data_IF_821686048273
#
_entry.id   IF_821686048273
#
_cell.length_a   1.000
_cell.length_b   1.000
_cell.length_c   1.000
_cell.angle_alpha   90.00
_cell.angle_beta   90.00
_cell.angle_gamma   90.00
#
_symmetry.space_group_name_H-M   'P 1'
#
loop_
_entity.id
_entity.type
_entity.pdbx_description
1 polymer ?
#
# COMPACT_ATOMS: atom_id res chain seq x y z
N UNK A 1 -23.63 -32.25 42.35
CA UNK A 1 -23.41 -32.12 40.44
C UNK A 1 -22.67 -30.92 39.82
N UNK A 2 -20.99 -31.52 39.70
CA UNK A 2 -20.50 -30.44 39.15
C UNK A 2 -20.31 -30.75 38.03
N UNK A 3 -21.06 -30.22 37.00
CA UNK A 3 -20.43 -30.32 35.90
C UNK A 3 -18.88 -29.53 35.08
N UNK A 4 -18.11 -30.89 35.35
CA UNK A 4 -16.74 -30.24 34.85
C UNK A 4 -16.68 -30.10 33.17
N UNK A 5 -15.99 -29.33 33.03
CA UNK A 5 -15.10 -28.76 32.17
C UNK A 5 -15.76 -29.60 30.53
N UNK A 6 -15.72 -29.02 30.08
CA UNK A 6 -15.56 -28.73 28.22
C UNK A 6 -14.29 -28.15 27.98
N UNK A 7 -13.72 -28.22 27.23
CA UNK A 7 -12.14 -27.83 27.32
C UNK A 7 -12.52 -26.58 26.27
N UNK A 8 -11.84 -25.36 26.71
CA UNK A 8 -11.77 -24.71 25.91
C UNK A 8 -10.56 -24.50 24.96
N UNK A 9 -10.68 -25.05 23.92
CA UNK A 9 -10.43 -25.31 22.20
C UNK A 9 -10.63 -24.04 21.55
N UNK A 10 -9.40 -22.89 22.24
CA UNK A 10 -9.41 -21.72 21.03
C UNK A 10 -9.32 -22.38 19.85
N UNK A 11 -10.54 -22.27 19.25
CA UNK A 11 -10.75 -22.50 17.45
C UNK A 11 -9.84 -22.15 16.40
N UNK A 12 -8.40 -22.10 16.88
CA UNK A 12 -7.56 -22.24 15.80
C UNK A 12 -7.41 -21.66 14.01
N UNK A 13 -8.32 -22.64 14.04
CA UNK A 13 -8.35 -23.14 12.93
C UNK A 13 -9.58 -21.86 12.22
N UNK A 14 -10.44 -21.04 13.00
CA UNK A 14 -11.84 -20.68 12.55
C UNK A 14 -10.78 -18.92 12.65
N UNK A 15 -9.75 -18.59 13.72
CA UNK A 15 -8.88 -17.70 13.88
C UNK A 15 -8.10 -17.49 12.74
N UNK A 16 -7.72 -18.20 12.25
CA UNK A 16 -7.00 -18.37 10.59
C UNK A 16 -7.56 -17.94 9.65
N UNK A 17 -8.58 -18.33 9.44
CA UNK A 17 -10.04 -18.02 8.62
C UNK A 17 -10.17 -16.94 8.66
N UNK A 18 -10.92 -16.39 10.07
CA UNK A 18 -10.66 -14.78 10.21
C UNK A 18 -9.65 -13.97 9.54
N UNK A 19 -8.87 -14.18 10.04
CA UNK A 19 -7.60 -13.50 9.93
C UNK A 19 -6.82 -13.26 8.40
N UNK A 20 -7.23 -14.60 7.24
CA UNK A 20 -7.27 -15.12 5.96
C UNK A 20 -8.45 -13.47 5.56
N UNK A 21 -9.49 -13.76 5.97
CA UNK A 21 -10.83 -13.06 5.17
C UNK A 21 -9.74 -11.47 5.48
N UNK A 22 -9.90 -11.01 7.03
CA UNK A 22 -9.48 -10.12 7.17
C UNK A 22 -8.10 -9.37 5.65
N UNK A 23 -7.07 -10.24 5.90
CA UNK A 23 -5.92 -10.17 5.48
C UNK A 23 -6.20 -10.16 3.78
N UNK A 24 -6.99 -10.93 2.92
CA UNK A 24 -7.89 -10.87 1.79
C UNK A 24 -8.35 -9.57 1.48
N UNK A 25 -9.50 -9.18 2.25
CA UNK A 25 -10.01 -8.24 2.20
C UNK A 25 -9.13 -6.63 2.07
N UNK A 26 -7.81 -6.88 2.97
CA UNK A 26 -6.70 -5.71 3.32
C UNK A 26 -5.95 -5.78 2.24
N UNK A 27 -5.66 -6.86 1.84
CA UNK A 27 -4.90 -6.87 0.84
C UNK A 27 -4.66 -6.32 -0.61
N UNK A 28 -5.91 -5.54 -1.06
CA UNK A 28 -6.16 -3.86 -1.80
C UNK A 28 -5.74 -3.30 -1.22
N UNK A 29 -6.33 -2.73 -0.12
CA UNK A 29 -5.93 -1.45 0.18
C UNK A 29 -4.17 -1.47 1.04
N UNK A 30 -3.82 -2.38 1.18
CA UNK A 30 -2.45 -2.48 1.58
C UNK A 30 -1.36 -2.64 0.25
N UNK A 31 -1.80 -3.39 -1.09
CA UNK A 31 -1.23 -3.18 -2.08
C UNK A 31 -0.92 -1.13 -3.12
N UNK A 32 -1.80 -0.86 -2.35
CA UNK A 32 -2.48 0.22 -2.84
C UNK A 32 -1.17 1.42 -2.15
N UNK A 33 -1.49 1.11 -0.83
CA UNK A 33 0.12 2.06 -0.36
C UNK A 33 1.14 1.86 -0.78
N UNK A 34 1.44 1.10 -1.00
CA UNK A 34 3.11 -0.01 -1.00
C UNK A 34 3.56 0.93 -2.69
N UNK A 35 2.13 0.65 -3.84
CA UNK A 35 2.50 1.27 -5.01
C UNK A 35 2.42 2.65 -5.12
N UNK A 36 1.63 3.68 -4.00
CA UNK A 36 1.88 4.97 -3.71
C UNK A 36 3.29 5.62 -3.53
N UNK A 37 3.64 4.20 -2.55
CA UNK A 37 4.89 5.06 -2.05
C UNK A 37 6.06 4.91 -2.81
N UNK A 38 6.41 3.77 -3.48
CA UNK A 38 7.09 2.93 -4.55
C UNK A 38 6.90 3.95 -5.77
N UNK A 39 5.78 4.66 -6.05
CA UNK A 39 5.81 5.69 -7.04
C UNK A 39 6.76 7.00 -6.59
N UNK A 40 6.21 7.78 -5.27
CA UNK A 40 7.06 8.73 -5.03
C UNK A 40 8.56 8.69 -4.38
N UNK A 41 8.56 7.71 -4.02
CA UNK A 41 10.73 7.33 -3.99
C UNK A 41 11.26 7.47 -5.52
N UNK A 42 10.68 6.69 -6.21
CA UNK A 42 11.12 6.50 -7.76
C UNK A 42 10.93 8.35 -8.34
N UNK A 43 9.98 8.98 -8.55
CA UNK A 43 10.17 10.51 -9.39
C UNK A 43 10.91 11.22 -8.29
N UNK A 44 11.42 10.85 -6.51
CA UNK A 44 11.89 11.92 -6.13
C UNK A 44 12.84 11.56 -6.65
N UNK A 45 13.78 10.42 -6.83
CA UNK A 45 14.78 10.43 -7.36
C UNK A 45 15.54 10.40 -8.67
N UNK A 46 14.70 10.41 -9.15
CA UNK A 46 14.98 10.88 -10.69
C UNK A 46 14.50 12.31 -10.57
N UNK A 47 13.81 13.47 -10.04
CA UNK A 47 13.68 14.38 -9.89
C UNK A 47 15.14 14.96 -9.35
N UNK A 48 15.71 14.50 -7.96
CA UNK A 48 16.99 14.70 -8.01
C UNK A 48 17.81 14.57 -8.88
N UNK A 49 18.26 13.68 -9.68
CA UNK A 49 19.02 13.02 -10.71
C UNK A 49 19.07 14.79 -11.61
N UNK A 50 17.46 14.62 -11.85
CA UNK A 50 17.72 16.17 -13.08
C UNK A 50 18.06 17.58 -12.42
N UNK A 51 18.17 17.50 -10.56
CA UNK A 51 18.38 18.75 -10.42
C UNK A 51 19.46 19.00 -10.03
N UNK A 52 20.37 17.99 -9.73
CA UNK A 52 22.04 17.83 -10.14
C UNK A 52 22.63 18.06 -11.09
N UNK A 53 21.65 17.94 -12.32
CA UNK A 53 22.62 17.88 -13.85
C UNK A 53 22.17 19.57 -14.14
N UNK A 54 21.85 20.23 -13.71
CA UNK A 54 21.54 21.85 -13.53
C UNK A 54 21.61 22.59 -12.78
N UNK A 55 22.29 22.48 -11.73
CA UNK A 55 22.53 23.55 -11.03
C UNK A 55 21.79 24.56 -10.34
N UNK A 56 20.37 23.92 -10.46
CA UNK A 56 18.99 25.06 -10.50
C UNK A 56 18.36 24.36 -8.77
N UNK A 57 17.66 25.30 -8.22
CA UNK A 57 16.85 25.00 -7.27
C UNK A 57 15.92 23.96 -7.58
N UNK A 58 15.56 22.76 -6.59
CA UNK A 58 15.06 21.68 -6.74
C UNK A 58 13.48 21.62 -6.90
N UNK A 59 13.21 22.33 -8.58
CA UNK A 59 12.05 22.16 -9.33
C UNK A 59 12.39 20.87 -9.76
N UNK A 60 12.83 20.17 -10.13
CA UNK A 60 13.11 18.68 -10.75
C UNK A 60 12.49 17.93 -9.51
N UNK A 61 12.34 17.92 -8.45
CA UNK A 61 11.75 17.22 -7.14
C UNK A 61 10.50 17.45 -7.39
N UNK A 62 10.29 18.81 -7.23
CA UNK A 62 9.03 19.20 -7.40
C UNK A 62 7.95 19.08 -8.15
N UNK A 63 8.11 18.96 -9.67
CA UNK A 63 7.49 18.88 -10.95
C UNK A 63 7.44 16.58 -10.67
N UNK A 64 8.70 16.21 -10.33
CA UNK A 64 8.47 15.21 -10.19
C UNK A 64 7.37 14.05 -8.91
N UNK A 65 7.80 15.23 -7.56
CA UNK A 65 6.97 14.68 -6.69
C UNK A 65 5.76 14.49 -7.40
N UNK A 66 5.63 16.05 -8.09
CA UNK A 66 4.00 16.37 -8.60
C UNK A 66 3.40 14.88 -9.13
N UNK A 67 4.20 14.47 -10.40
CA UNK A 67 4.13 13.77 -11.73
C UNK A 67 3.77 11.96 -10.70
N UNK A 68 4.66 11.89 -9.58
CA UNK A 68 4.85 10.67 -8.98
C UNK A 68 3.77 10.57 -7.94
N UNK A 69 3.05 11.69 -7.49
CA UNK A 69 1.52 11.75 -7.00
C UNK A 69 0.31 11.27 -7.65
N UNK A 70 0.81 11.63 -9.23
CA UNK A 70 -0.76 11.73 -10.34
C UNK A 70 -0.33 10.26 -10.32
N UNK A 71 0.91 9.82 -11.00
CA UNK A 71 1.11 8.59 -11.32
C UNK A 71 0.57 7.57 -10.19
N UNK A 72 0.57 7.68 -9.41
CA UNK A 72 0.22 6.55 -7.86
C UNK A 72 -0.83 6.35 -7.61
N UNK A 73 -1.65 7.70 -7.62
CA UNK A 73 -3.09 8.13 -7.13
C UNK A 73 -3.66 7.22 -8.60
N UNK A 74 -3.12 7.68 -9.68
CA UNK A 74 -3.66 7.03 -11.15
C UNK A 74 -4.01 5.94 -11.27
N UNK A 75 -2.67 5.16 -10.24
CA UNK A 75 -2.82 3.77 -10.92
C UNK A 75 -3.59 3.06 -9.51
N UNK A 76 -3.18 3.68 -8.10
CA UNK A 76 -4.74 3.21 -7.50
C UNK A 76 -6.20 3.13 -7.95
N UNK A 77 -6.38 4.89 -8.22
CA UNK A 77 -8.27 4.68 -9.27
C UNK A 77 -8.14 3.91 -10.68
N UNK A 78 -7.26 3.21 -10.71
CA UNK A 78 -7.09 1.94 -12.31
C UNK A 78 -7.35 1.24 -11.32
N UNK A 79 -6.58 0.31 -10.24
CA UNK A 79 -6.50 -0.87 -9.96
C UNK A 79 -7.67 -1.46 -9.23
N UNK A 80 -8.67 0.24 -8.42
CA UNK A 80 -10.02 0.41 -7.53
C UNK A 80 -11.29 0.09 -8.53
N UNK A 81 -10.93 1.18 -9.96
CA UNK A 81 -11.90 0.73 -11.03
C UNK A 81 -12.04 -0.13 -11.85
N UNK A 82 -11.16 -1.13 -11.83
CA UNK A 82 -10.50 -2.05 -12.77
C UNK A 82 -11.50 -3.69 -12.33
N UNK A 83 -11.84 -3.66 -10.97
CA UNK A 83 -12.47 -4.95 -10.18
C UNK A 83 -13.66 -4.60 -10.56
N UNK A 84 -14.66 -4.89 -11.87
CA UNK A 84 -15.32 -4.76 -12.57
C UNK A 84 -15.42 -5.70 -13.96
#
# INVERSE_FOLDING_TARGET
>A
MSDTNSPNNFDWGKSFTYFQKTVKEAGPAATASYTLTVSIIIFIFLGWYIDLSTDSSPWGVIIGLFFGLITGFYHLAKTIWKED
#
